data_IF_900087196112
#
_entry.id   IF_900087196112
#
_cell.length_a   1.000
_cell.length_b   1.000
_cell.length_c   1.000
_cell.angle_alpha   90.00
_cell.angle_beta   90.00
_cell.angle_gamma   90.00
#
_symmetry.space_group_name_H-M   'P 1'
#
loop_
_entity.id
_entity.type
_entity.pdbx_description
1 polymer ?
#
# COMPACT_ATOMS: atom_id res chain seq x y z
N UNK A 1 30.97 -40.71 3.47
CA UNK A 1 29.39 -41.35 4.48
C UNK A 1 28.56 -39.91 4.33
N UNK A 2 27.59 -39.41 4.22
CA UNK A 2 26.98 -37.67 3.76
C UNK A 2 26.25 -38.07 5.60
N UNK A 3 26.55 -37.35 6.87
CA UNK A 3 25.79 -37.49 7.85
C UNK A 3 24.81 -36.65 7.92
N UNK A 4 23.56 -37.35 7.49
CA UNK A 4 22.03 -36.23 7.80
C UNK A 4 22.14 -35.32 8.81
N UNK A 5 21.20 -34.12 8.48
CA UNK A 5 21.47 -33.06 9.33
C UNK A 5 20.90 -33.21 10.32
N UNK A 6 21.39 -32.14 11.31
CA UNK A 6 20.55 -32.18 13.25
C UNK A 6 19.15 -32.23 13.48
N UNK A 7 18.13 -31.82 12.11
CA UNK A 7 16.79 -31.70 11.87
C UNK A 7 16.30 -32.79 13.18
N UNK A 8 16.70 -34.05 13.51
CA UNK A 8 15.79 -35.15 13.35
C UNK A 8 16.31 -35.27 15.45
N UNK A 9 16.69 -34.36 15.64
CA UNK A 9 17.10 -34.86 17.43
C UNK A 9 15.79 -33.61 17.89
N UNK A 10 16.04 -32.70 17.72
CA UNK A 10 14.72 -31.66 18.40
C UNK A 10 13.40 -31.98 18.47
N UNK A 11 12.97 -32.53 17.40
CA UNK A 11 11.61 -33.46 17.49
C UNK A 11 11.42 -34.61 18.00
N UNK A 12 12.64 -35.12 17.89
CA UNK A 12 12.75 -36.58 18.98
C UNK A 12 12.98 -35.58 20.53
N UNK A 13 13.91 -34.94 21.35
CA UNK A 13 13.37 -34.33 22.23
C UNK A 13 12.26 -33.80 22.59
N UNK A 14 11.52 -33.50 21.83
CA UNK A 14 9.83 -32.50 21.71
C UNK A 14 8.88 -33.34 22.33
N UNK A 15 8.89 -35.08 21.75
CA UNK A 15 8.05 -36.20 21.81
C UNK A 15 8.45 -36.84 23.05
N UNK A 16 9.74 -37.30 23.44
CA UNK A 16 10.47 -37.89 24.38
C UNK A 16 9.60 -37.51 26.08
N UNK A 17 8.97 -36.88 26.19
CA UNK A 17 8.34 -36.67 27.51
C UNK A 17 7.38 -38.24 27.62
N UNK A 18 7.30 -38.09 29.16
CA UNK A 18 6.06 -38.86 29.46
C UNK A 18 4.38 -38.48 29.81
N UNK A 19 4.23 -37.22 29.26
CA UNK A 19 3.08 -36.21 29.38
C UNK A 19 2.79 -36.09 28.29
N UNK A 20 1.84 -36.84 27.61
CA UNK A 20 1.07 -36.79 26.44
C UNK A 20 0.62 -34.87 26.10
N UNK A 21 0.47 -34.24 27.56
CA UNK A 21 0.16 -32.64 27.11
C UNK A 21 1.56 -31.72 27.53
N UNK A 22 2.03 -32.26 27.40
CA UNK A 22 3.80 -31.65 27.45
C UNK A 22 4.24 -31.60 26.13
N UNK A 23 4.30 -33.39 25.85
CA UNK A 23 4.73 -33.45 24.33
C UNK A 23 4.08 -32.34 23.55
N UNK A 24 2.55 -31.47 23.62
CA UNK A 24 1.62 -31.27 22.19
C UNK A 24 2.30 -29.65 22.58
N UNK A 25 2.84 -29.27 23.53
CA UNK A 25 3.11 -27.98 23.94
C UNK A 25 4.48 -28.08 23.97
N UNK A 26 5.46 -28.65 23.69
CA UNK A 26 6.85 -28.63 23.63
C UNK A 26 6.83 -28.76 22.04
N UNK A 27 6.33 -29.34 21.10
CA UNK A 27 5.68 -29.77 19.66
C UNK A 27 5.19 -28.28 18.95
N UNK A 28 3.84 -27.67 19.82
CA UNK A 28 3.74 -26.39 19.32
C UNK A 28 4.75 -25.52 19.22
N UNK A 29 5.14 -25.19 20.03
CA UNK A 29 6.44 -24.03 20.46
C UNK A 29 7.49 -24.35 19.36
N UNK A 30 7.99 -25.92 19.10
CA UNK A 30 9.25 -25.83 18.30
C UNK A 30 8.67 -25.24 16.52
N UNK A 31 7.38 -25.93 16.73
CA UNK A 31 6.86 -25.51 15.42
C UNK A 31 6.62 -24.08 15.30
N UNK A 32 5.98 -23.16 16.35
CA UNK A 32 6.25 -21.78 16.26
C UNK A 32 7.46 -21.12 16.15
N UNK A 33 8.82 -21.60 16.82
CA UNK A 33 10.56 -21.29 16.97
C UNK A 33 10.52 -22.09 15.23
N UNK A 34 10.26 -22.54 14.97
CA UNK A 34 11.05 -23.35 13.58
C UNK A 34 10.21 -21.88 11.82
N UNK A 35 9.05 -21.87 12.68
CA UNK A 35 7.95 -20.70 11.59
C UNK A 35 8.73 -19.35 11.87
N UNK A 36 8.87 -18.95 12.92
CA UNK A 36 9.52 -17.60 13.00
C UNK A 36 11.16 -17.37 12.26
N UNK A 37 11.82 -18.60 12.92
CA UNK A 37 13.22 -18.01 11.78
C UNK A 37 13.13 -18.39 10.53
N UNK A 38 12.38 -19.19 9.87
CA UNK A 38 11.83 -19.36 8.67
C UNK A 38 11.29 -18.00 7.88
N UNK A 39 10.50 -16.95 8.98
CA UNK A 39 10.11 -15.68 8.78
C UNK A 39 10.99 -14.44 8.90
N UNK A 40 12.45 -14.92 9.36
CA UNK A 40 13.27 -14.05 9.83
C UNK A 40 13.01 -13.39 10.91
N UNK A 41 12.36 -13.75 12.24
CA UNK A 41 11.64 -13.08 13.48
C UNK A 41 12.46 -13.41 14.34
N UNK A 42 14.01 -13.60 14.49
CA UNK A 42 14.30 -13.92 15.39
C UNK A 42 15.13 -12.76 16.60
N UNK A 43 14.38 -12.14 17.29
CA UNK A 43 14.39 -11.81 18.12
C UNK A 43 13.83 -12.06 19.26
N UNK A 44 14.42 -12.26 20.41
CA UNK A 44 13.03 -12.88 21.78
C UNK A 44 12.28 -11.57 22.11
N UNK A 45 11.34 -11.51 21.98
CA UNK A 45 10.30 -11.13 22.38
C UNK A 45 8.64 -11.35 21.60
N UNK A 46 7.62 -11.45 22.39
CA UNK A 46 6.62 -11.78 21.74
C UNK A 46 6.30 -12.22 20.45
N UNK A 47 5.94 -12.92 20.12
CA UNK A 47 5.38 -13.06 18.16
C UNK A 47 4.59 -12.30 18.36
N UNK A 48 4.87 -11.03 17.88
CA UNK A 48 4.71 -9.74 17.81
C UNK A 48 3.00 -9.81 17.05
N UNK A 49 1.77 -9.71 16.98
CA UNK A 49 0.83 -9.62 16.38
C UNK A 49 0.57 -8.83 15.93
N UNK A 50 1.26 -7.54 16.22
CA UNK A 50 1.62 -6.95 15.01
C UNK A 50 1.73 -6.86 13.27
N UNK A 51 2.33 -8.04 13.53
CA UNK A 51 3.01 -8.15 11.95
C UNK A 51 2.26 -8.83 11.02
N UNK A 52 0.71 -9.46 11.57
CA UNK A 52 -0.22 -9.95 11.01
C UNK A 52 -1.22 -9.04 10.94
N UNK A 53 -1.92 -8.77 9.83
CA UNK A 53 -3.67 -8.25 10.40
C UNK A 53 -4.36 -8.63 11.08
N UNK A 54 -5.54 -8.12 11.67
CA UNK A 54 -6.11 -8.28 12.67
C UNK A 54 -7.22 -9.47 11.85
N UNK A 55 -6.99 -10.54 13.35
CA UNK A 55 -7.82 -11.98 12.61
C UNK A 55 -9.43 -11.82 12.09
N UNK A 56 -10.07 -11.11 12.35
CA UNK A 56 -11.49 -10.48 11.66
C UNK A 56 -11.60 -10.48 10.30
N UNK A 57 -10.18 -9.53 9.99
CA UNK A 57 -9.73 -8.38 8.58
C UNK A 57 -8.93 -10.30 7.57
N UNK A 58 -7.99 -11.38 8.56
CA UNK A 58 -7.73 -12.23 7.87
C UNK A 58 -8.94 -13.31 7.45
N UNK A 59 -9.91 -13.21 8.02
CA UNK A 59 -10.95 -14.17 7.76
C UNK A 59 -11.83 -13.53 6.37
N UNK A 60 -12.22 -12.27 6.68
CA UNK A 60 -12.82 -11.60 5.71
C UNK A 60 -12.62 -12.16 4.49
N UNK A 61 -11.11 -11.41 4.12
CA UNK A 61 -10.03 -11.40 2.82
C UNK A 61 -10.09 -12.62 2.52
N UNK A 62 -9.68 -14.07 3.34
CA UNK A 62 -9.88 -15.40 3.06
C UNK A 62 -11.32 -16.09 2.22
N UNK A 63 -12.58 -15.28 2.74
CA UNK A 63 -13.42 -16.34 2.04
C UNK A 63 -14.21 -15.06 1.37
N UNK A 64 -13.21 -14.32 0.91
CA UNK A 64 -13.54 -13.05 -0.14
C UNK A 64 -15.03 -12.09 0.34
N UNK A 65 -15.11 -12.28 1.42
CA UNK A 65 -16.08 -11.10 2.16
C UNK A 65 -15.78 -9.72 2.40
N UNK A 66 -16.62 -8.61 2.12
CA UNK A 66 -16.42 -7.35 2.26
C UNK A 66 -16.05 -6.99 3.90
N UNK A 67 -15.16 -6.14 3.92
CA UNK A 67 -15.12 -5.42 5.25
C UNK A 67 -15.88 -4.71 5.78
N UNK A 68 -16.46 -5.06 7.06
CA UNK A 68 -17.43 -4.28 7.43
C UNK A 68 -16.72 -3.02 8.20
N UNK A 69 -17.60 -2.03 8.96
CA UNK A 69 -16.71 -0.83 9.61
C UNK A 69 -16.05 -1.30 10.92
N UNK A 70 -16.27 -2.67 11.39
CA UNK A 70 -15.42 -3.52 12.69
C UNK A 70 -13.94 -3.23 12.00
N UNK A 71 -14.46 -4.25 10.92
CA UNK A 71 -12.57 -4.75 10.08
C UNK A 71 -12.08 -3.39 9.52
N UNK A 72 -12.64 -2.59 9.26
CA UNK A 72 -11.68 -1.32 8.83
C UNK A 72 -11.32 -0.51 10.25
N UNK A 73 -12.04 -0.30 11.49
CA UNK A 73 -11.48 -0.18 12.67
C UNK A 73 -10.64 -0.58 12.97
N UNK A 74 -10.49 -2.13 13.00
CA UNK A 74 -9.31 -2.70 13.60
C UNK A 74 -8.38 -2.56 13.04
N UNK A 75 -8.26 -2.31 11.77
CA UNK A 75 -6.39 -1.98 10.62
C UNK A 75 -6.25 -0.88 11.42
N UNK A 76 -7.32 0.37 11.49
CA UNK A 76 -7.13 1.69 11.86
C UNK A 76 -5.99 1.77 13.03
N UNK A 77 -7.19 0.92 14.07
CA UNK A 77 -6.55 1.30 15.31
C UNK A 77 -5.21 0.29 15.48
N UNK A 78 -4.62 0.08 14.82
CA UNK A 78 -3.21 -0.66 14.55
C UNK A 78 -2.18 0.39 13.95
N UNK A 79 -1.18 0.54 15.04
CA UNK A 79 0.05 1.33 14.55
C UNK A 79 0.87 0.55 13.27
N UNK A 80 0.38 -0.78 13.18
CA UNK A 80 1.70 -1.47 12.37
C UNK A 80 1.16 -1.39 10.71
N UNK A 81 -0.10 -0.77 10.14
CA UNK A 81 -0.89 -0.93 9.32
C UNK A 81 -1.40 0.48 8.52
N UNK A 82 -0.55 1.24 9.06
CA UNK A 82 -1.32 2.54 8.50
C UNK A 82 -1.53 3.15 7.26
N UNK A 83 -0.80 2.68 6.25
CA UNK A 83 -0.71 2.46 4.53
C UNK A 83 -1.89 1.75 4.14
N UNK A 84 -1.97 0.62 5.04
CA UNK A 84 -3.36 0.24 4.72
C UNK A 84 -4.76 0.52 5.51
N UNK A 85 -4.78 1.28 5.98
CA UNK A 85 -5.71 2.34 6.56
C UNK A 85 -5.70 3.08 5.81
N UNK A 86 -4.96 3.62 5.44
CA UNK A 86 -5.56 5.30 4.26
C UNK A 86 -5.38 4.51 2.98
N UNK A 87 -5.53 3.36 2.34
CA UNK A 87 -6.04 2.59 1.53
C UNK A 87 -7.45 2.62 1.91
N UNK A 88 -8.00 1.56 2.88
CA UNK A 88 -9.33 1.19 2.93
C UNK A 88 -9.89 2.38 3.47
N UNK A 89 -9.51 3.53 3.70
CA UNK A 89 -10.42 5.09 4.22
C UNK A 89 -10.55 5.38 2.79
N UNK A 90 -9.57 5.58 1.95
CA UNK A 90 -9.44 5.90 0.60
C UNK A 90 -10.83 5.35 0.07
N UNK A 91 -11.08 4.33 -0.26
CA UNK A 91 -11.95 3.31 -0.57
C UNK A 91 -13.27 3.37 -0.33
N UNK A 92 -13.19 3.46 1.22
CA UNK A 92 -14.99 3.55 1.94
C UNK A 92 -15.36 5.00 1.55
N UNK A 93 -14.53 5.77 1.35
CA UNK A 93 -15.26 7.56 1.47
C UNK A 93 -15.54 7.71 -0.24
N UNK A 94 -15.22 6.84 -1.14
CA UNK A 94 -15.08 6.68 -2.38
C UNK A 94 -16.33 7.59 -3.03
N UNK A 95 -17.61 7.47 -2.07
CA UNK A 95 -18.61 7.85 -1.99
C UNK A 95 -19.11 9.26 -2.39
N UNK A 96 -17.85 9.92 -0.89
CA UNK A 96 -17.83 11.46 -0.56
C UNK A 96 -16.48 11.87 -0.94
N UNK A 97 -17.00 12.63 -2.46
CA UNK A 97 -14.88 12.52 -3.07
C UNK A 97 -14.67 14.20 -2.16
N UNK A 98 -15.64 14.73 -1.88
CA UNK A 98 -15.37 16.41 -0.92
C UNK A 98 -14.29 15.58 0.50
N UNK A 99 -14.80 14.64 0.96
CA UNK A 99 -14.51 14.50 2.19
C UNK A 99 -13.11 13.40 2.02
N UNK A 100 -12.98 12.85 1.02
CA UNK A 100 -11.91 11.99 0.63
C UNK A 100 -10.83 12.69 0.26
N UNK A 101 -11.38 13.62 -0.66
CA UNK A 101 -10.22 15.19 -0.92
C UNK A 101 -9.61 15.61 0.31
N UNK A 102 -10.33 16.37 0.89
CA UNK A 102 -9.90 16.92 2.56
C UNK A 102 -9.12 15.94 3.57
N UNK A 103 -9.38 14.42 3.62
CA UNK A 103 -8.96 13.60 3.90
C UNK A 103 -7.47 13.35 3.56
N UNK A 104 -7.29 13.26 1.94
CA UNK A 104 -6.16 13.18 1.28
C UNK A 104 -4.89 13.86 1.66
N UNK A 105 -5.36 15.58 1.67
CA UNK A 105 -4.68 16.69 1.83
C UNK A 105 -4.30 16.42 3.40
N UNK A 106 -5.11 16.49 4.33
CA UNK A 106 -4.36 16.43 5.54
C UNK A 106 -3.06 15.20 5.81
N UNK A 107 -3.54 13.85 5.00
CA UNK A 107 -2.46 13.31 5.15
C UNK A 107 -1.36 13.25 4.25
N UNK A 108 -1.14 13.93 3.37
CA UNK A 108 -0.33 14.35 2.52
C UNK A 108 0.54 15.24 3.15
N UNK A 109 0.15 16.47 4.19
CA UNK A 109 0.66 16.91 4.58
C UNK A 109 1.19 16.34 5.87
N UNK A 110 0.74 15.28 6.83
CA UNK A 110 1.15 14.67 7.62
C UNK A 110 2.85 13.69 7.12
N UNK A 111 2.45 13.47 6.14
CA UNK A 111 3.70 12.24 5.30
C UNK A 111 4.63 13.54 4.88
N UNK A 112 4.43 14.81 4.90
CA UNK A 112 5.51 15.98 4.38
C UNK A 112 6.60 16.25 5.64
N UNK A 113 5.38 16.55 6.61
CA UNK A 113 6.08 17.71 7.55
C UNK A 113 6.73 16.32 8.59
N UNK A 114 6.68 15.27 8.61
CA UNK A 114 7.01 14.26 8.95
C UNK A 114 6.76 13.93 10.43
N UNK A 115 5.62 14.40 10.71
CA UNK A 115 4.63 13.68 11.95
C UNK A 115 4.85 12.97 12.33
N UNK A 116 4.78 12.81 13.39
CA UNK A 116 4.78 11.13 14.49
C UNK A 116 3.96 10.02 14.05
N UNK A 117 4.13 9.01 14.20
CA UNK A 117 3.17 8.34 13.66
C UNK A 117 1.66 7.92 14.37
N UNK A 118 1.38 8.67 15.71
CA UNK A 118 0.83 9.63 16.62
C UNK A 118 -0.18 10.32 16.12
N UNK A 119 0.15 10.90 15.44
CA UNK A 119 -0.55 12.45 14.41
C UNK A 119 -1.36 11.76 13.39
N UNK A 120 -0.73 10.88 12.82
CA UNK A 120 -1.43 10.17 11.64
C UNK A 120 -2.52 9.41 11.88
N UNK A 121 -2.49 8.64 12.80
CA UNK A 121 -3.31 7.62 13.69
C UNK A 121 -4.27 8.46 13.93
N UNK A 122 -4.48 10.04 14.52
CA UNK A 122 -5.78 10.47 14.64
C UNK A 122 -6.23 11.17 13.56
N UNK A 123 -5.64 11.73 12.54
CA UNK A 123 -6.12 12.15 11.44
C UNK A 123 -7.16 10.66 10.94
N UNK A 124 -6.63 9.77 11.14
CA UNK A 124 -7.01 8.03 10.48
C UNK A 124 -8.37 8.11 11.49
N UNK A 125 -8.17 8.26 12.79
CA UNK A 125 -8.94 8.12 13.61
C UNK A 125 -10.48 9.21 13.51
N UNK A 126 -10.36 10.39 12.94
CA UNK A 126 -11.15 10.98 13.18
C UNK A 126 -12.15 11.05 11.85
N UNK A 127 -11.46 10.97 10.79
CA UNK A 127 -12.41 10.38 9.71
C UNK A 127 -13.13 9.18 9.54
N UNK A 128 -12.40 8.19 10.48
CA UNK A 128 -13.07 7.08 10.74
C UNK A 128 -13.92 6.52 11.40
N UNK A 129 -14.32 8.12 12.16
CA UNK A 129 -15.56 8.46 13.41
C UNK A 129 -16.57 8.91 12.42
N UNK A 130 -16.33 9.44 10.80
CA UNK A 130 -17.52 9.99 10.23
C UNK A 130 -18.02 8.96 9.51
N UNK A 131 -17.25 7.58 9.33
CA UNK A 131 -17.97 6.40 8.43
C UNK A 131 -19.88 5.88 9.12
N UNK A 132 -20.26 5.53 8.32
CA UNK A 132 -21.17 5.37 8.21
C UNK A 132 -21.58 3.91 8.89
N UNK A 133 -22.30 3.47 9.48
CA UNK A 133 -22.38 1.86 10.58
C UNK A 133 -22.67 0.99 9.04
N UNK A 134 -22.95 1.14 7.93
CA UNK A 134 -22.86 0.02 6.87
C UNK A 134 -21.94 0.75 6.03
N UNK A 135 -20.89 1.17 6.24
CA UNK A 135 -19.56 1.58 5.33
C UNK A 135 -19.10 0.16 5.13
N UNK A 136 -18.59 -0.15 4.08
CA UNK A 136 -18.07 -2.15 3.40
C UNK A 136 -17.16 -1.63 2.50
N UNK A 137 -16.06 -2.85 2.14
CA UNK A 137 -15.38 -2.55 1.22
C UNK A 137 -14.47 -3.80 0.74
N UNK A 138 -14.50 -4.51 -0.39
CA UNK A 138 -13.45 -4.81 -0.78
C UNK A 138 -12.25 -5.29 -0.75
N UNK A 139 -11.71 -5.78 0.69
CA UNK A 139 -10.31 -5.56 1.08
C UNK A 139 -9.11 -6.37 0.53
N UNK A 140 -9.61 -6.83 -1.18
CA UNK A 140 -8.67 -8.20 -1.68
C UNK A 140 -7.25 -7.98 -1.61
N UNK A 141 -7.45 -6.24 -1.56
CA UNK A 141 -5.71 -5.91 -1.84
C UNK A 141 -4.83 -6.20 -0.44
N UNK A 142 -5.38 -6.36 0.52
CA UNK A 142 -4.73 -6.57 1.75
C UNK A 142 -4.04 -7.58 2.16
N UNK A 143 -5.17 -8.74 1.30
CA UNK A 143 -4.27 -10.04 1.14
C UNK A 143 -2.79 -10.81 0.28
N UNK A 144 -2.82 -9.19 -0.75
CA UNK A 144 -1.46 -9.38 -1.56
C UNK A 144 -0.35 -9.03 -0.63
N UNK A 145 -0.66 -7.62 0.09
CA UNK A 145 0.06 -6.84 1.28
C UNK A 145 0.97 -8.00 1.87
N UNK A 146 -0.05 -8.39 2.99
CA UNK A 146 -0.09 -9.51 3.71
C UNK A 146 1.10 -10.47 3.53
N UNK A 147 0.55 -11.16 2.53
CA UNK A 147 1.41 -12.37 1.72
C UNK A 147 2.96 -12.18 1.33
N UNK A 148 3.09 -10.81 1.13
CA UNK A 148 4.50 -9.81 0.59
C UNK A 148 5.33 -9.64 1.62
N UNK A 149 4.95 -9.44 2.66
CA UNK A 149 5.32 -8.58 3.99
C UNK A 149 5.12 -7.34 4.22
N UNK A 150 4.51 -6.14 5.00
CA UNK A 150 4.34 -5.23 4.90
C UNK A 150 5.49 -4.53 5.08
N UNK A 151 6.22 -4.70 5.64
CA UNK A 151 7.92 -4.98 5.26
C UNK A 151 8.35 -4.49 3.64
N UNK A 152 8.41 -6.01 3.21
CA UNK A 152 8.67 -5.89 1.95
C UNK A 152 8.00 -5.20 0.82
N UNK A 153 6.58 -4.63 1.19
CA UNK A 153 6.05 -3.95 0.23
C UNK A 153 6.36 -2.48 0.25
N UNK A 154 6.99 -1.69 1.43
CA UNK A 154 7.26 -0.96 2.10
C UNK A 154 8.39 -0.18 1.31
N UNK A 155 9.40 -1.76 1.29
CA UNK A 155 11.07 -1.39 0.92
C UNK A 155 11.01 -1.46 -0.77
N UNK A 156 9.84 -1.75 -1.27
CA UNK A 156 9.49 -1.90 -2.89
C UNK A 156 9.34 -0.68 -3.07
N UNK A 157 8.33 0.19 -2.11
CA UNK A 157 7.91 1.20 -2.63
C UNK A 157 8.89 2.28 -2.61
N UNK A 158 9.51 2.12 -1.12
CA UNK A 158 11.04 3.43 -1.00
C UNK A 158 11.62 3.44 -2.38
N UNK A 159 12.47 1.99 -3.22
CA UNK A 159 12.75 1.74 -4.04
C UNK A 159 12.43 2.13 -5.11
N UNK A 160 11.46 2.24 -5.57
CA UNK A 160 10.29 2.86 -6.49
C UNK A 160 10.76 4.56 -6.62
N UNK A 161 10.28 4.75 -5.43
CA UNK A 161 10.22 6.20 -5.35
C UNK A 161 11.73 6.71 -5.67
N UNK A 162 12.63 5.98 -5.37
CA UNK A 162 14.01 6.74 -5.14
C UNK A 162 14.51 6.68 -6.89
N UNK A 163 14.28 5.31 -7.39
CA UNK A 163 14.66 5.20 -8.74
C UNK A 163 13.62 6.34 -9.53
N UNK A 164 12.70 6.90 -9.26
CA UNK A 164 11.95 7.91 -10.19
C UNK A 164 12.12 9.01 -10.07
N UNK A 165 12.62 9.37 -8.49
CA UNK A 165 13.69 11.05 -8.49
C UNK A 165 14.77 11.10 -9.33
N UNK A 166 15.72 9.63 -9.58
CA UNK A 166 16.68 9.98 -10.35
C UNK A 166 16.76 9.62 -11.82
N UNK A 167 15.07 9.29 -12.16
CA UNK A 167 15.65 9.57 -13.48
C UNK A 167 14.34 10.93 -13.75
N UNK A 168 14.36 12.23 -12.97
CA UNK A 168 13.59 13.02 -12.88
C UNK A 168 12.39 12.73 -13.41
N UNK A 169 11.22 11.44 -13.08
CA UNK A 169 10.20 10.67 -13.36
C UNK A 169 8.68 11.71 -12.72
N UNK A 170 7.98 12.18 -13.29
CA UNK A 170 6.39 12.79 -12.48
C UNK A 170 5.77 10.65 -12.56
N UNK A 171 5.69 10.63 -10.97
CA UNK A 171 5.14 9.25 -10.76
C UNK A 171 3.52 9.68 -11.06
N UNK A 172 2.51 9.03 -11.53
CA UNK A 172 1.25 8.47 -11.69
C UNK A 172 0.56 7.54 -10.50
N UNK A 173 0.21 7.82 -9.75
CA UNK A 173 -0.40 6.53 -8.96
C UNK A 173 -1.52 6.38 -9.29
N UNK A 174 -2.06 4.96 -9.64
CA UNK A 174 -3.12 4.83 -10.25
C UNK A 174 -3.79 3.84 -9.16
N UNK A 175 -5.31 4.09 -9.25
CA UNK A 175 -6.33 3.17 -8.19
C UNK A 175 -5.65 3.51 -6.63
N UNK A 176 -7.16 2.73 -5.86
CA UNK A 176 -6.82 2.97 -4.39
C UNK A 176 -5.30 2.40 -3.79
N UNK A 177 -5.51 0.82 -4.53
CA UNK A 177 -4.27 0.13 -4.14
C UNK A 177 -2.76 0.75 -3.94
N UNK A 178 -2.54 1.72 -4.69
CA UNK A 178 -0.74 2.85 -4.66
C UNK A 178 -0.91 3.62 -4.32
N UNK A 179 -2.32 4.01 -2.82
CA UNK A 179 -2.56 4.83 -1.45
C UNK A 179 -1.10 3.85 -0.10
N UNK A 180 -0.92 2.76 -0.56
CA UNK A 180 -0.24 1.91 -0.27
C UNK A 180 1.07 2.45 -0.31
N UNK A 181 1.25 2.69 -1.09
CA UNK A 181 3.05 3.49 -1.52
C UNK A 181 2.94 4.96 -1.86
N UNK A 182 2.26 5.53 -1.55
CA UNK A 182 1.81 7.03 -1.46
C UNK A 182 3.13 7.84 -0.22
N UNK A 183 2.75 7.48 0.68
CA UNK A 183 4.33 7.85 1.61
C UNK A 183 5.36 8.11 1.08
N UNK A 184 5.82 7.17 0.93
CA UNK A 184 6.98 6.39 -0.05
C UNK A 184 7.69 7.88 -1.21
N UNK A 185 6.61 8.18 -2.18
CA UNK A 185 6.68 8.89 -3.17
C UNK A 185 6.45 10.28 -2.42
N UNK A 186 5.68 10.30 -1.64
CA UNK A 186 6.05 11.95 -0.74
C UNK A 186 6.89 12.46 0.01
N UNK A 187 7.66 11.21 0.81
CA UNK A 187 8.61 10.87 1.48
C UNK A 187 10.28 11.68 0.59
N UNK A 188 10.05 11.18 -0.47
CA UNK A 188 11.41 11.10 -1.47
C UNK A 188 11.24 12.19 -2.66
N UNK A 189 9.98 12.97 -2.81
CA UNK A 189 9.89 14.30 -3.31
C UNK A 189 10.49 15.17 -2.59
N UNK A 190 11.36 15.92 -3.80
CA UNK A 190 12.05 17.42 -3.35
C UNK A 190 10.99 18.58 -3.34
N UNK A 191 11.62 19.47 -3.09
CA UNK A 191 10.39 20.91 -3.33
C UNK A 191 10.34 21.58 -4.24
N UNK A 192 9.02 21.26 -4.96
CA UNK A 192 8.45 21.64 -6.54
C UNK A 192 7.88 20.49 -7.32
N UNK A 193 8.25 19.37 -6.63
CA UNK A 193 7.66 18.12 -7.56
C UNK A 193 6.43 17.44 -7.77
N UNK A 194 6.07 16.99 -8.40
CA UNK A 194 4.73 16.66 -8.57
C UNK A 194 4.39 15.35 -8.52
N UNK A 195 3.41 14.90 -7.78
CA UNK A 195 2.85 13.31 -7.75
C UNK A 195 1.42 13.27 -8.34
N UNK A 196 0.81 12.83 -9.51
CA UNK A 196 -0.23 12.35 -9.92
C UNK A 196 -0.88 11.21 -9.42
N UNK A 197 -2.33 11.48 -9.49
CA UNK A 197 -2.68 10.42 -8.45
C UNK A 197 -4.71 10.14 -8.99
N UNK A 198 -4.64 9.32 -9.87
CA UNK A 198 -6.10 8.81 -10.17
C UNK A 198 -6.46 7.77 -9.96
N UNK A 199 -7.52 7.44 -9.84
CA UNK A 199 -9.04 6.33 -9.43
C UNK A 199 -9.63 5.96 -10.76
N UNK A 200 -9.20 4.29 -11.17
CA UNK A 200 -9.68 4.39 -12.71
C UNK A 200 -10.70 4.57 -13.06
N UNK A 201 -11.82 4.01 -12.02
CA UNK A 201 -13.37 4.46 -12.44
C UNK A 201 -14.27 5.66 -12.77
N UNK A 202 -12.94 7.05 -12.26
CA UNK A 202 -13.77 8.08 -11.94
C UNK A 202 -13.21 8.85 -13.58
N UNK A 203 -11.97 7.88 -14.08
CA UNK A 203 -11.75 8.26 -15.35
C UNK A 203 -12.47 7.72 -16.13
N UNK A 204 -13.47 6.52 -15.85
CA UNK A 204 -14.19 5.93 -16.71
C UNK A 204 -15.70 6.75 -17.38
N UNK A 205 -15.89 6.94 -16.00
CA UNK A 205 -16.90 7.71 -15.64
C UNK A 205 -17.28 9.32 -16.38
N UNK A 206 -16.22 9.58 -16.82
CA UNK A 206 -16.14 10.81 -17.31
C UNK A 206 -16.39 12.36 -16.35
N UNK A 207 -16.54 11.85 -15.04
CA UNK A 207 -16.39 13.09 -14.26
C UNK A 207 -15.39 13.76 -14.44
N UNK A 208 -15.39 15.43 -13.88
CA UNK A 208 -14.44 16.39 -14.22
C UNK A 208 -13.83 16.43 -13.03
N UNK A 209 -13.12 15.42 -11.88
CA UNK A 209 -12.03 15.45 -10.79
C UNK A 209 -11.82 14.18 -11.14
N UNK A 210 -11.36 13.83 -12.18
CA UNK A 210 -10.75 12.45 -12.03
C UNK A 210 -8.84 12.04 -11.95
N UNK A 211 -8.40 13.47 -12.13
CA UNK A 211 -7.05 13.76 -11.45
C UNK A 211 -6.19 14.69 -10.35
N UNK A 212 -5.50 13.86 -9.35
CA UNK A 212 -5.55 15.44 -8.81
C UNK A 212 -3.69 15.36 -8.93
N UNK A 213 -3.41 16.42 -8.74
CA UNK A 213 -1.95 16.93 -8.54
C UNK A 213 -1.59 17.21 -7.27
N UNK A 214 -0.84 16.38 -7.09
CA UNK A 214 0.46 16.92 -5.78
C UNK A 214 1.54 17.58 -5.36
N UNK A 215 1.41 18.82 -5.49
CA UNK A 215 2.58 19.52 -5.09
C UNK A 215 3.15 19.42 -4.05
N UNK A 216 4.72 18.96 -3.90
CA UNK A 216 5.28 18.95 -2.89
C UNK A 216 6.24 19.78 -2.38
N UNK A 217 5.90 20.81 -1.32
CA UNK A 217 6.65 21.73 -0.93
C UNK A 217 7.17 21.20 0.17
N UNK A 218 8.54 22.29 0.62
CA UNK A 218 9.21 22.11 1.77
C UNK A 218 8.78 21.05 2.93
N UNK A 219 7.70 21.77 3.33
CA UNK A 219 7.16 21.64 5.48
C UNK A 219 5.54 20.83 4.35
N UNK A 220 5.22 21.04 4.07
CA UNK A 220 3.73 20.99 3.03
C UNK A 220 3.24 20.16 1.77
N UNK A 221 2.47 19.39 1.56
CA UNK A 221 1.64 19.25 0.40
C UNK A 221 0.59 20.08 -0.26
N UNK A 222 0.29 21.03 -1.57
CA UNK A 222 -0.91 21.18 -2.28
C UNK A 222 -1.57 20.32 -2.73
N UNK A 223 -2.93 19.96 -2.92
CA UNK A 223 -3.55 19.01 -3.52
C UNK A 223 -4.69 19.70 -4.55
N UNK A 224 -4.15 19.85 -5.86
CA UNK A 224 -5.27 20.11 -7.01
C UNK A 224 -5.98 19.14 -7.37
N UNK A 225 -7.52 19.54 -8.10
CA UNK A 225 -7.51 18.94 -9.35
C UNK A 225 -7.38 19.58 -10.47
N UNK A 226 -6.64 18.55 -11.57
CA UNK A 226 -5.90 18.62 -12.75
C UNK A 226 -7.53 18.94 -13.31
N UNK A 227 -7.86 20.37 -13.55
CA UNK A 227 -9.30 20.92 -13.64
C UNK A 227 -9.15 21.47 -15.19
N UNK A 228 -7.90 22.17 -15.81
CA UNK A 228 -7.73 22.14 -17.27
C UNK A 228 -6.64 22.80 -17.54
N UNK A 229 -6.29 22.73 -19.06
CA UNK A 229 -4.87 22.86 -19.88
C UNK A 229 -4.59 24.50 -19.28
N UNK A 230 -3.40 24.56 -18.57
CA UNK A 230 -2.72 25.73 -19.19
C UNK A 230 -1.04 25.55 -18.74
N UNK A 231 -0.05 25.39 -19.90
CA UNK A 231 0.82 25.25 -19.94
C UNK A 231 1.54 24.05 -20.21
N UNK A 232 2.04 23.71 -21.35
CA UNK A 232 2.87 23.03 -22.01
C UNK A 232 3.94 22.95 -21.53
N UNK A 233 4.54 23.46 -20.24
CA UNK A 233 6.16 24.08 -20.06
C UNK A 233 6.64 23.29 -18.60
N UNK A 234 5.49 22.79 -17.53
CA UNK A 234 6.40 22.06 -16.62
C UNK A 234 6.12 20.77 -16.18
N UNK A 235 5.72 19.70 -16.74
CA UNK A 235 5.49 18.28 -16.43
C UNK A 235 6.50 17.58 -16.84
N UNK A 236 7.39 16.92 -16.31
CA UNK A 236 8.25 16.14 -16.69
C UNK A 236 7.67 14.96 -17.40
N UNK A 237 8.22 14.10 -17.71
CA UNK A 237 7.86 12.79 -18.13
C UNK A 237 7.13 12.30 -16.88
N UNK A 238 5.98 11.71 -17.76
CA UNK A 238 4.58 10.90 -16.76
C UNK A 238 5.11 9.80 -17.03
N UNK A 239 5.08 9.05 -15.57
CA UNK A 239 5.19 7.59 -15.29
C UNK A 239 4.39 6.99 -14.87
N UNK A 240 3.34 6.02 -15.58
CA UNK A 240 2.60 4.90 -14.61
C UNK A 240 2.96 4.22 -13.82
N UNK A 241 2.07 4.18 -12.40
CA UNK A 241 2.52 3.38 -10.99
C UNK A 241 1.44 2.85 -10.83
N UNK A 242 1.39 1.34 -11.11
CA UNK A 242 0.80 0.59 -10.40
C UNK A 242 1.55 -0.72 -9.76
N UNK A 243 0.06 -1.21 -8.68
CA UNK A 243 1.00 -2.60 -7.78
C UNK A 243 1.06 -3.49 -8.37
N UNK A 244 0.33 -3.67 -9.22
CA UNK A 244 0.31 -5.19 -9.88
C UNK A 244 0.32 -5.01 -11.23
N UNK A 245 1.12 -5.92 -12.19
CA UNK A 245 0.39 -6.55 -13.26
C UNK A 245 0.47 -7.85 -13.76
N UNK A 246 -1.09 -7.92 -13.70
CA UNK A 246 -1.80 -9.20 -13.91
C UNK A 246 -1.92 -9.45 -15.61
N UNK A 247 -3.16 -8.46 -16.06
CA UNK A 247 -3.08 -8.85 -17.26
C UNK A 247 -2.52 -6.82 -18.48
N UNK A 248 -2.10 -5.78 -17.59
CA UNK A 248 -2.15 -4.60 -18.19
C UNK A 248 -3.31 -3.86 -18.47
N UNK A 249 -4.36 -4.96 -18.98
CA UNK A 249 -5.58 -3.88 -18.68
C UNK A 249 -5.69 -2.58 -18.19
N UNK A 250 -5.66 -2.60 -16.81
CA UNK A 250 -6.01 -1.42 -16.19
C UNK A 250 -4.93 -0.17 -16.45
N UNK A 251 -3.79 -0.43 -17.06
CA UNK A 251 -2.91 0.28 -17.81
C UNK A 251 -3.56 0.80 -18.53
N UNK A 252 -3.63 0.04 -19.71
CA UNK A 252 -4.64 0.25 -21.29
C UNK A 252 -5.12 1.24 -21.16
N UNK A 253 -6.77 1.07 -19.96
CA UNK A 253 -7.71 1.41 -19.79
C UNK A 253 -7.37 3.35 -19.53
N UNK A 254 -6.64 3.24 -18.59
CA UNK A 254 -6.01 4.53 -18.14
C UNK A 254 -5.46 5.46 -19.00
N UNK A 255 -4.32 5.15 -19.91
CA UNK A 255 -3.61 4.79 -20.72
C UNK A 255 -4.44 5.91 -21.86
N UNK A 256 -5.77 5.13 -21.87
CA UNK A 256 -6.67 5.24 -23.23
C UNK A 256 -7.72 6.73 -22.63
N UNK A 257 -8.12 6.41 -21.27
CA UNK A 257 -9.04 7.88 -20.35
C UNK A 257 -8.14 9.11 -20.94
N UNK A 258 -6.90 8.71 -20.29
CA UNK A 258 -5.79 10.04 -20.26
C UNK A 258 -5.89 10.12 -21.53
N UNK A 259 -5.52 9.88 -22.27
CA UNK A 259 -5.06 10.14 -23.50
C UNK A 259 -6.31 11.27 -24.33
N UNK A 260 -7.32 10.00 -24.24
CA UNK A 260 -8.63 10.70 -24.69
C UNK A 260 -9.15 12.25 -23.98
N UNK A 261 -8.99 11.91 -22.52
CA UNK A 261 -9.29 13.65 -22.02
C UNK A 261 -8.51 14.54 -21.66
N UNK A 262 -7.06 14.11 -22.28
CA UNK A 262 -5.91 15.20 -21.88
C UNK A 262 -5.36 15.21 -23.26
N UNK A 263 -5.61 14.74 -24.57
CA UNK A 263 -5.07 14.45 -25.76
C UNK A 263 -3.43 14.11 -26.11
N UNK A 264 -3.04 15.17 -26.69
CA UNK A 264 -2.05 15.39 -27.15
C UNK A 264 -0.92 15.89 -25.84
N UNK A 265 -0.76 16.26 -24.28
CA UNK A 265 -0.71 16.84 -22.97
C UNK A 265 -0.36 15.97 -22.45
N UNK A 266 -0.75 15.01 -22.24
CA UNK A 266 0.24 13.82 -21.51
C UNK A 266 1.26 13.69 -22.38
N UNK A 267 2.54 13.72 -22.01
CA UNK A 267 3.91 13.25 -22.33
C UNK A 267 3.70 11.64 -22.88
N UNK A 268 4.48 11.70 -24.10
CA UNK A 268 4.35 9.83 -24.65
C UNK A 268 4.91 9.08 -23.27
N UNK A 269 3.85 8.34 -23.54
CA UNK A 269 4.18 7.01 -21.87
C UNK A 269 5.10 6.42 -22.56
N UNK A 270 6.23 6.60 -22.15
CA UNK A 270 7.30 5.01 -22.79
C UNK A 270 6.93 4.04 -21.95
N UNK A 271 7.82 2.84 -22.50
CA UNK A 271 7.71 1.58 -22.67
C UNK A 271 8.08 1.42 -20.95
N UNK A 272 8.90 2.17 -20.37
CA UNK A 272 8.87 2.10 -18.70
C UNK A 272 8.06 2.74 -17.56
N UNK A 273 6.80 1.92 -17.92
CA UNK A 273 5.95 2.07 -16.84
C UNK A 273 6.78 1.06 -15.67
N UNK A 274 6.44 1.68 -14.36
CA UNK A 274 6.56 0.64 -13.09
C UNK A 274 5.91 0.22 -12.28
N UNK A 275 6.67 -1.36 -11.75
CA UNK A 275 5.63 -1.98 -10.85
C UNK A 275 6.12 -2.91 -9.85
N UNK A 276 5.49 -2.69 -8.87
CA UNK A 276 5.63 -2.79 -7.63
C UNK A 276 5.86 -4.26 -7.26
N UNK A 277 5.21 -5.39 -8.06
CA UNK A 277 5.53 -7.05 -8.18
C UNK A 277 6.26 -7.67 -8.58
N UNK A 278 7.33 -6.92 -9.36
CA UNK A 278 8.29 -7.45 -9.84
C UNK A 278 9.46 -7.80 -9.36
N UNK A 279 9.45 -9.00 -8.38
CA UNK A 279 10.68 -9.32 -7.52
C UNK A 279 12.07 -9.44 -8.88
N UNK A 280 12.47 -8.26 -9.03
CA UNK A 280 14.00 -8.26 -9.81
C UNK A 280 13.98 -8.50 -11.23
N UNK A 281 13.55 -7.44 -12.26
CA UNK A 281 14.10 -7.36 -13.75
C UNK A 281 13.85 -6.21 -14.19
N UNK A 282 14.58 -5.29 -13.83
CA UNK A 282 14.88 -3.92 -14.67
C UNK A 282 15.54 -4.56 -16.17
N UNK A 283 15.34 -3.77 -17.18
CA UNK A 283 16.04 -3.72 -18.07
C UNK A 283 14.94 -4.92 -19.10
N UNK A 284 13.94 -4.73 -20.17
CA UNK A 284 14.09 -5.33 -21.25
C UNK A 284 14.70 -4.18 -22.20
N UNK A 285 15.50 -5.27 -23.12
CA UNK A 285 16.57 -4.31 -23.93
C UNK A 285 15.43 -3.68 -25.48
#
# INVERSE_FOLDING_TARGET
MTDAPEQSSDWKKAIDTHNPVEAIFNIANLMKSKLSISLGLDTEENPDTSVFLPESVRYAIRYGIELKRKEILSVINSQHWQDEALYLLMKVMDSDPVLQEQFLEEVLNAFRSKQDASSLQEIYKRYAAMLTEEASVIGTKLSQISRSGAYGWKKRADNLAHTMQEDNATPCLIAYSTFTLLRSFIQAAQNGDKILITIKHRLEDDKDNALYVVTCLEDSCTLEEWTHYDHHQDVPDIHLCDDTVSTGQTLATIRHCLSEKYGDFFPEIKEKDYYMDRGISWATE
#
